data_IF_630275054128
#
_entry.id   IF_630275054128
#
_cell.length_a   1.000
_cell.length_b   1.000
_cell.length_c   1.000
_cell.angle_alpha   90.00
_cell.angle_beta   90.00
_cell.angle_gamma   90.00
#
_symmetry.space_group_name_H-M   'P 1'
#
loop_
_entity.id
_entity.type
_entity.pdbx_description
1 polymer ?
#
# COMPACT_ATOMS: atom_id res chain seq x y z
N UNK A 1 -31.22 32.84 -37.70
CA UNK A 1 -30.57 33.02 -36.85
C UNK A 1 -30.16 31.47 -35.72
N UNK A 2 -31.60 31.68 -35.47
CA UNK A 2 -31.94 30.74 -34.01
C UNK A 2 -31.89 29.27 -34.56
N UNK A 3 -32.16 28.62 -35.62
CA UNK A 3 -32.16 27.06 -35.75
C UNK A 3 -30.47 26.93 -35.96
N UNK A 4 -29.62 28.12 -36.26
CA UNK A 4 -28.09 27.59 -37.13
C UNK A 4 -27.42 26.90 -35.56
N UNK A 5 -27.60 28.08 -34.47
CA UNK A 5 -26.80 27.56 -32.71
C UNK A 5 -27.81 26.52 -32.60
N UNK A 6 -28.39 25.64 -32.83
CA UNK A 6 -29.32 24.31 -32.22
C UNK A 6 -28.53 23.39 -33.04
N UNK A 7 -28.15 23.34 -34.12
CA UNK A 7 -27.05 22.48 -34.94
C UNK A 7 -25.76 22.47 -34.80
N UNK A 8 -25.02 24.02 -33.95
CA UNK A 8 -23.97 23.88 -33.62
C UNK A 8 -23.76 23.50 -31.90
N UNK A 9 -24.64 23.32 -31.35
CA UNK A 9 -24.91 22.77 -30.01
C UNK A 9 -24.84 21.03 -30.18
N UNK A 10 -25.10 20.64 -31.06
CA UNK A 10 -25.34 19.13 -31.35
C UNK A 10 -24.25 18.63 -31.31
N UNK A 11 -23.81 19.62 -32.61
CA UNK A 11 -22.05 18.94 -32.96
C UNK A 11 -20.93 19.24 -32.04
N UNK A 12 -21.45 20.00 -30.82
CA UNK A 12 -20.58 20.15 -29.81
C UNK A 12 -20.45 19.03 -28.53
N UNK A 13 -21.99 18.24 -28.62
CA UNK A 13 -21.77 17.04 -27.80
C UNK A 13 -21.51 16.12 -28.14
N UNK A 14 -20.96 15.92 -29.20
CA UNK A 14 -20.90 14.71 -29.80
C UNK A 14 -19.08 14.06 -29.70
N UNK A 15 -18.22 15.73 -29.67
CA UNK A 15 -17.36 15.54 -29.31
C UNK A 15 -16.29 15.39 -27.93
N UNK A 16 -17.33 14.98 -27.24
CA UNK A 16 -17.21 14.73 -26.06
C UNK A 16 -17.17 13.44 -25.05
N UNK A 17 -17.86 12.45 -26.06
CA UNK A 17 -17.31 10.74 -26.06
C UNK A 17 -15.79 10.45 -25.58
N UNK A 18 -15.42 11.40 -24.93
CA UNK A 18 -14.12 10.52 -23.72
C UNK A 18 -14.37 9.04 -23.77
N UNK A 19 -13.32 8.24 -24.37
CA UNK A 19 -13.48 7.69 -24.74
C UNK A 19 -12.94 6.63 -23.03
N UNK A 20 -13.93 6.30 -22.18
CA UNK A 20 -12.96 5.62 -20.90
C UNK A 20 -12.60 4.57 -21.27
N UNK A 21 -11.17 4.87 -21.44
CA UNK A 21 -10.30 3.69 -21.41
C UNK A 21 -10.13 2.88 -19.85
N UNK A 22 -10.68 2.05 -20.27
CA UNK A 22 -10.42 1.01 -19.02
C UNK A 22 -9.02 0.57 -19.27
N UNK A 23 -8.56 0.76 -17.45
CA UNK A 23 -6.96 0.13 -17.78
C UNK A 23 -7.33 -1.51 -18.11
N UNK A 24 -6.24 -1.19 -19.45
CA UNK A 24 -6.01 -2.68 -19.44
C UNK A 24 -5.16 -3.33 -18.43
N UNK A 25 -5.34 -4.45 -18.25
CA UNK A 25 -4.48 -5.47 -17.46
C UNK A 25 -3.35 -6.13 -18.23
N UNK A 26 -1.99 -5.31 -17.54
CA UNK A 26 -1.06 -6.02 -18.32
C UNK A 26 -0.49 -7.18 -17.41
N UNK A 27 -0.06 -7.94 -18.80
CA UNK A 27 0.89 -9.53 -18.24
C UNK A 27 2.22 -8.90 -17.67
N UNK A 28 2.36 -9.87 -16.16
CA UNK A 28 3.39 -9.50 -15.56
C UNK A 28 3.98 -10.73 -14.78
N UNK A 29 5.29 -10.77 -14.69
CA UNK A 29 5.84 -12.06 -13.87
C UNK A 29 4.95 -12.59 -12.89
N UNK A 30 4.92 -13.90 -13.54
CA UNK A 30 4.21 -14.90 -12.25
C UNK A 30 2.83 -14.96 -12.51
N UNK A 31 2.50 -14.28 -13.57
CA UNK A 31 0.86 -14.38 -13.98
C UNK A 31 1.09 -15.98 -14.71
N UNK A 32 -0.31 -16.49 -14.42
CA UNK A 32 -0.46 -17.58 -14.98
C UNK A 32 -1.42 -17.62 -16.46
N UNK A 33 -0.83 -18.12 -17.33
CA UNK A 33 -1.81 -18.17 -19.14
C UNK A 33 -2.14 -19.45 -19.54
N UNK A 34 -3.47 -19.29 -19.90
CA UNK A 34 -3.84 -20.56 -20.61
C UNK A 34 -4.28 -20.32 -21.82
N UNK A 35 -3.13 -20.62 -23.10
CA UNK A 35 -3.50 -20.39 -23.85
C UNK A 35 -4.12 -21.74 -25.30
N UNK A 36 -5.06 -21.33 -26.41
CA UNK A 36 -5.57 -22.15 -27.01
C UNK A 36 -5.27 -21.43 -28.39
N UNK A 37 -4.78 -22.34 -29.34
CA UNK A 37 -4.67 -21.68 -30.77
C UNK A 37 -6.24 -23.32 -31.33
N UNK A 38 -6.96 -22.11 -32.55
CA UNK A 38 -7.73 -22.39 -33.02
C UNK A 38 -7.74 -23.55 -34.03
N UNK A 39 -8.39 -24.62 -33.64
CA UNK A 39 -7.95 -25.84 -34.85
C UNK A 39 -6.66 -26.62 -35.20
N UNK A 40 -5.77 -26.53 -34.07
CA UNK A 40 -4.64 -26.84 -33.51
C UNK A 40 -4.38 -27.30 -31.98
N UNK A 41 -4.89 -28.12 -31.41
CA UNK A 41 -4.98 -28.19 -29.95
C UNK A 41 -3.75 -28.93 -29.20
N UNK A 42 -2.39 -29.07 -30.27
CA UNK A 42 -1.26 -29.65 -29.17
C UNK A 42 -0.67 -28.31 -29.58
N UNK A 43 -0.96 -27.30 -30.06
CA UNK A 43 -0.78 -25.64 -29.22
C UNK A 43 -1.43 -25.31 -28.48
N UNK A 44 -1.90 -25.83 -27.86
CA UNK A 44 -2.93 -25.49 -26.32
C UNK A 44 -1.49 -25.57 -25.42
N UNK A 45 -2.17 -24.67 -24.13
CA UNK A 45 -0.57 -24.79 -23.47
C UNK A 45 -1.18 -23.83 -21.93
N UNK A 46 -0.87 -24.66 -20.85
CA UNK A 46 -0.80 -23.42 -19.28
C UNK A 46 0.56 -23.50 -19.03
N UNK A 47 0.54 -22.17 -18.80
CA UNK A 47 2.41 -22.20 -18.58
C UNK A 47 1.98 -20.63 -17.98
N UNK A 48 2.97 -20.51 -16.69
CA UNK A 48 3.78 -19.03 -16.44
C UNK A 48 4.64 -18.35 -16.93
N UNK A 49 4.10 -16.88 -17.26
CA UNK A 49 5.07 -15.44 -17.43
C UNK A 49 6.38 -15.70 -16.56
N UNK A 50 8.01 -16.05 -17.10
CA UNK A 50 8.95 -15.75 -16.69
C UNK A 50 8.94 -14.45 -15.39
N UNK A 51 10.12 -14.33 -14.47
CA UNK A 51 10.57 -12.99 -14.16
C UNK A 51 11.53 -11.86 -15.11
N UNK A 52 11.49 -12.50 -16.19
CA UNK A 52 12.09 -12.09 -17.73
C UNK A 52 11.06 -11.30 -18.49
N UNK A 53 9.61 -11.55 -18.10
CA UNK A 53 8.42 -11.41 -18.98
C UNK A 53 8.52 -12.24 -19.91
N UNK A 54 8.80 -13.23 -20.21
CA UNK A 54 8.34 -14.47 -21.23
C UNK A 54 7.68 -15.31 -20.78
N UNK A 55 7.08 -15.92 -21.97
CA UNK A 55 6.47 -17.59 -21.64
C UNK A 55 7.46 -18.41 -22.82
N UNK A 56 7.17 -19.77 -22.59
CA UNK A 56 7.57 -20.54 -23.28
C UNK A 56 6.51 -21.18 -24.00
N UNK A 57 6.58 -20.89 -25.55
CA UNK A 57 5.16 -21.59 -26.08
C UNK A 57 5.89 -22.31 -27.47
N UNK A 58 5.18 -23.84 -27.69
CA UNK A 58 5.75 -24.48 -28.56
C UNK A 58 5.91 -23.94 -30.43
N UNK A 59 6.95 -24.57 -30.28
CA UNK A 59 7.78 -24.22 -31.90
C UNK A 59 8.15 -22.90 -31.66
N UNK A 60 8.14 -21.90 -31.05
CA UNK A 60 8.69 -20.08 -30.67
C UNK A 60 9.50 -20.37 -30.22
N UNK A 61 9.85 -21.04 -28.93
CA UNK A 61 10.37 -20.94 -27.64
C UNK A 61 9.59 -19.49 -26.92
N UNK A 62 11.24 -18.63 -26.75
CA UNK A 62 10.65 -17.63 -26.03
C UNK A 62 9.98 -16.71 -26.32
N UNK A 63 8.43 -16.43 -25.89
CA UNK A 63 7.85 -15.31 -26.75
C UNK A 63 7.92 -14.20 -25.30
N UNK A 64 8.30 -13.11 -25.55
CA UNK A 64 8.00 -11.81 -24.83
C UNK A 64 6.51 -11.66 -24.55
N UNK A 65 5.84 -11.56 -23.74
CA UNK A 65 4.49 -10.95 -23.32
C UNK A 65 4.45 -10.20 -21.63
N UNK A 66 5.37 -9.96 -21.15
CA UNK A 66 4.98 -9.06 -19.90
C UNK A 66 4.90 -7.68 -20.78
N UNK A 67 4.19 -7.26 -20.17
CA UNK A 67 4.06 -5.79 -20.08
C UNK A 67 2.72 -5.37 -21.50
N UNK A 68 2.56 -6.72 -22.45
CA UNK A 68 1.43 -6.37 -23.04
C UNK A 68 0.14 -7.16 -22.22
N UNK A 69 -1.04 -5.96 -22.92
CA UNK A 69 -2.49 -6.40 -22.91
C UNK A 69 -2.75 -7.92 -23.18
N UNK A 70 -3.59 -8.46 -23.07
CA UNK A 70 -3.99 -10.32 -23.05
C UNK A 70 -3.99 -10.33 -24.88
N UNK A 71 -4.98 -8.89 -25.29
CA UNK A 71 -5.03 -8.90 -26.84
C UNK A 71 -4.05 -8.71 -27.70
N UNK A 72 -3.03 -7.99 -26.68
CA UNK A 72 -1.34 -7.35 -27.85
C UNK A 72 -0.43 -9.06 -27.52
N UNK A 73 -0.87 -9.28 -26.81
CA UNK A 73 -0.02 -10.82 -26.65
C UNK A 73 -0.84 -12.13 -27.48
N UNK A 74 -2.22 -12.46 -27.67
CA UNK A 74 -2.66 -12.74 -28.89
C UNK A 74 -2.52 -12.53 -30.19
N UNK A 75 -2.52 -11.49 -30.34
CA UNK A 75 -1.88 -10.84 -31.44
C UNK A 75 -0.32 -11.49 -32.15
N UNK A 76 0.65 -11.01 -31.02
CA UNK A 76 1.83 -11.32 -31.32
C UNK A 76 1.83 -12.59 -31.40
N UNK A 77 1.40 -13.51 -30.48
CA UNK A 77 2.11 -15.04 -30.74
C UNK A 77 1.36 -15.11 -32.53
N UNK A 78 -0.09 -15.16 -32.21
CA UNK A 78 -0.64 -15.47 -34.03
C UNK A 78 0.09 -15.21 -35.21
N UNK A 79 0.72 -13.96 -35.19
CA UNK A 79 2.02 -13.18 -35.67
C UNK A 79 3.29 -13.84 -36.34
N UNK A 80 3.77 -14.40 -34.54
CA UNK A 80 4.86 -15.07 -34.86
C UNK A 80 4.58 -16.68 -35.44
N UNK A 81 3.69 -16.95 -35.32
CA UNK A 81 3.16 -18.48 -35.97
C UNK A 81 2.85 -18.69 -37.58
N UNK A 82 2.16 -17.18 -37.96
CA UNK A 82 2.60 -17.21 -39.19
C UNK A 82 3.85 -16.90 -40.16
N UNK A 83 4.85 -16.19 -39.37
CA UNK A 83 5.68 -15.72 -40.23
C UNK A 83 6.64 -16.97 -39.98
N UNK A 84 6.67 -17.91 -38.61
CA UNK A 84 7.40 -18.99 -38.34
C UNK A 84 6.65 -20.01 -39.73
N UNK A 85 6.00 -19.65 -40.47
CA UNK A 85 5.35 -20.93 -41.56
C UNK A 85 4.65 -22.08 -41.04
N UNK A 86 4.15 -22.00 -39.21
CA UNK A 86 3.71 -23.14 -38.76
C UNK A 86 1.85 -22.84 -39.41
N UNK A 87 1.37 -21.88 -39.11
CA UNK A 87 -0.12 -21.96 -39.57
C UNK A 87 -0.05 -20.73 -40.91
N UNK A 88 -1.32 -20.86 -41.51
CA UNK A 88 -1.59 -19.67 -41.98
C UNK A 88 -2.54 -18.44 -41.97
N UNK A 89 -3.34 -19.03 -40.80
CA UNK A 89 -4.35 -17.73 -40.03
C UNK A 89 -4.56 -18.40 -39.02
N UNK A 90 -3.78 -17.92 -37.67
CA UNK A 90 -3.21 -18.45 -36.36
C UNK A 90 -4.04 -17.41 -35.74
N UNK A 91 -5.45 -18.32 -35.15
CA UNK A 91 -6.24 -17.86 -34.15
C UNK A 91 -5.97 -18.22 -33.22
N UNK A 92 -5.33 -17.29 -31.99
CA UNK A 92 -4.59 -17.32 -30.54
C UNK A 92 -6.17 -16.88 -29.82
N UNK A 93 -6.37 -17.27 -28.11
CA UNK A 93 -7.03 -17.03 -27.41
C UNK A 93 -6.09 -17.39 -26.35
N UNK A 94 -6.37 -16.26 -25.15
CA UNK A 94 -5.31 -16.63 -24.01
C UNK A 94 -6.19 -16.29 -23.36
N UNK A 95 -6.04 -16.90 -22.13
CA UNK A 95 -7.10 -16.57 -20.52
C UNK A 95 -5.67 -16.52 -19.63
N UNK A 96 -6.08 -15.22 -18.61
CA UNK A 96 -5.84 -15.08 -17.48
C UNK A 96 -5.90 -15.98 -16.46
N UNK A 97 -4.89 -16.98 -16.00
CA UNK A 97 -5.63 -18.28 -14.74
C UNK A 97 -5.60 -17.59 -13.34
N UNK A 98 -4.22 -16.91 -13.22
CA UNK A 98 -3.72 -16.53 -11.72
C UNK A 98 -2.83 -15.14 -12.38
N UNK A 99 -3.62 -13.61 -11.65
CA UNK A 99 -2.65 -12.46 -11.68
C UNK A 99 -1.96 -12.51 -10.54
N UNK A 100 -0.57 -12.94 -10.22
CA UNK A 100 -0.18 -12.67 -9.48
C UNK A 100 1.11 -11.48 -9.34
N UNK A 101 0.87 -10.81 -10.67
CA UNK A 101 1.61 -9.69 -10.88
C UNK A 101 1.11 -8.72 -10.52
N UNK A 102 -0.21 -8.77 -10.34
CA UNK A 102 -1.28 -7.66 -9.62
C UNK A 102 -1.73 -7.62 -8.16
N UNK A 103 -0.33 -7.74 -7.59
CA UNK A 103 -0.94 -8.15 -6.22
C UNK A 103 -0.10 -6.76 -5.26
N UNK A 104 -0.69 -6.10 -4.66
CA UNK A 104 -0.18 -4.91 -3.45
C UNK A 104 -0.17 -6.29 -2.15
N UNK A 105 1.32 -5.91 -1.45
CA UNK A 105 1.22 -6.62 0.02
C UNK A 105 0.99 -5.27 0.99
N UNK A 106 0.01 -5.59 1.82
CA UNK A 106 -0.27 -5.17 3.07
C UNK A 106 0.11 -5.83 4.22
N UNK A 107 0.80 -5.33 4.96
CA UNK A 107 1.84 -5.87 5.61
C UNK A 107 1.78 -5.07 7.60
N UNK A 108 2.52 -5.31 8.40
CA UNK A 108 2.52 -4.53 9.34
C UNK A 108 1.16 -4.56 10.25
N UNK A 109 0.92 -3.58 10.98
CA UNK A 109 -0.49 -3.74 11.90
C UNK A 109 -1.67 -3.46 11.36
N UNK A 110 -1.97 -3.93 10.47
CA UNK A 110 -3.68 -3.80 10.05
C UNK A 110 -3.62 -4.85 10.28
N UNK A 111 -5.81 -4.83 10.10
CA UNK A 111 -6.39 -6.23 10.98
C UNK A 111 -6.26 -7.14 10.42
N UNK A 112 -6.02 -7.65 8.95
CA UNK A 112 -5.89 -8.73 7.66
C UNK A 112 -4.28 -8.76 7.04
N UNK A 113 -4.07 -8.58 7.29
CA UNK A 113 -2.09 -8.83 6.55
C UNK A 113 -1.96 -9.73 5.61
N UNK A 114 -1.74 -9.13 4.25
CA UNK A 114 -1.76 -10.18 3.00
C UNK A 114 -1.03 -9.66 1.44
N UNK A 115 -1.72 -10.30 0.79
CA UNK A 115 -1.98 -10.02 -0.57
C UNK A 115 -2.95 -9.67 -1.40
N UNK A 116 -3.43 -8.68 -2.16
CA UNK A 116 -4.51 -8.24 -2.68
C UNK A 116 -4.40 -7.87 -3.58
N UNK A 117 -5.24 -8.79 -4.76
CA UNK A 117 -5.73 -8.20 -6.08
C UNK A 117 -6.08 -6.20 -6.09
N UNK A 118 -5.17 -6.14 -6.96
CA UNK A 118 -5.05 -4.85 -7.34
C UNK A 118 -6.11 -4.96 -9.02
N UNK A 119 -7.10 -4.69 -9.25
CA UNK A 119 -8.38 -5.24 -10.04
C UNK A 119 -8.06 -3.19 -10.33
N UNK A 120 -7.85 -2.74 -11.66
CA UNK A 120 -7.87 -1.48 -12.39
C UNK A 120 -7.57 -0.93 -11.25
N UNK A 121 -7.81 0.42 -11.44
CA UNK A 121 -6.80 1.97 -10.49
C UNK A 121 -7.43 1.59 -8.84
N UNK A 122 -6.68 1.19 -7.78
CA UNK A 122 -6.69 1.37 -6.55
C UNK A 122 -5.75 2.08 -5.94
N UNK A 123 -5.99 2.55 -4.80
CA UNK A 123 -5.58 3.91 -3.84
C UNK A 123 -5.16 3.00 -2.69
N UNK A 124 -3.88 3.78 -1.85
CA UNK A 124 -3.48 2.69 -0.77
C UNK A 124 -4.88 3.07 0.52
N UNK A 125 -5.88 4.17 0.31
CA UNK A 125 -6.87 4.08 1.20
C UNK A 125 -7.53 2.93 0.61
N UNK A 126 -8.16 2.44 -0.21
CA UNK A 126 -8.78 1.21 -0.94
C UNK A 126 -8.42 -0.31 0.07
N UNK A 127 -7.00 -0.43 0.24
CA UNK A 127 -5.84 -1.67 0.26
C UNK A 127 -5.74 -1.75 1.59
N UNK A 128 -5.69 -0.41 2.61
CA UNK A 128 -5.99 -0.47 3.93
C UNK A 128 -7.23 -0.62 4.19
N UNK A 129 -8.66 -0.57 3.65
CA UNK A 129 -10.14 -0.83 3.70
C UNK A 129 -10.08 -2.31 3.79
N UNK A 130 -9.50 -2.85 2.41
CA UNK A 130 -9.55 -4.09 2.13
C UNK A 130 -8.92 -5.22 3.26
N UNK A 131 -7.88 -4.58 3.71
CA UNK A 131 -7.47 -4.98 4.80
C UNK A 131 -7.97 -4.86 6.12
N UNK A 132 -8.94 -4.57 6.24
CA UNK A 132 -9.68 -4.52 7.50
C UNK A 132 -9.78 -2.95 8.34
N UNK A 133 -8.70 -2.44 8.05
CA UNK A 133 -8.18 -1.22 8.49
C UNK A 133 -7.18 -1.08 9.46
N UNK A 134 -6.06 -0.31 9.54
CA UNK A 134 -5.33 -0.28 11.00
C UNK A 134 -6.06 -0.84 12.14
N UNK A 135 -4.68 -2.13 12.29
CA UNK A 135 -4.92 -2.64 13.68
C UNK A 135 -4.88 -1.81 14.78
N UNK A 136 -5.58 -2.14 15.92
CA UNK A 136 -5.59 -0.98 17.43
C UNK A 136 -4.21 -0.56 18.09
N UNK A 137 -3.20 -1.89 17.56
CA UNK A 137 -2.09 -1.16 18.30
C UNK A 137 -0.86 -0.68 16.78
N UNK A 138 -1.44 -0.55 15.43
CA UNK A 138 -0.97 0.04 14.53
C UNK A 138 -0.61 1.68 14.51
N UNK A 139 0.25 2.24 14.31
CA UNK A 139 0.04 3.92 13.88
C UNK A 139 -0.64 3.98 12.83
N UNK A 140 -0.89 5.62 12.71
CA UNK A 140 -1.10 6.60 11.89
C UNK A 140 -0.48 6.94 10.74
N UNK A 141 1.00 6.28 11.10
CA UNK A 141 1.79 6.43 9.91
C UNK A 141 2.11 5.05 9.00
N UNK A 142 2.06 5.16 7.57
CA UNK A 142 2.31 4.40 6.98
C UNK A 142 3.24 4.62 6.10
N UNK A 143 4.28 3.05 5.54
CA UNK A 143 5.23 3.52 4.74
C UNK A 143 4.45 2.60 3.11
N UNK A 144 4.62 3.52 2.10
CA UNK A 144 4.12 2.56 1.01
C UNK A 144 6.00 2.84 0.14
N UNK A 145 6.26 1.59 -0.08
CA UNK A 145 7.05 0.91 -0.84
C UNK A 145 6.88 0.38 -2.21
N UNK A 146 7.79 1.23 -3.42
CA UNK A 146 7.63 1.03 -4.48
C UNK A 146 8.83 0.56 -5.61
N UNK A 147 8.72 -0.15 -5.95
CA UNK A 147 10.27 -0.65 -6.88
C UNK A 147 9.45 -0.04 -7.85
N UNK A 148 10.05 0.51 -8.99
CA UNK A 148 9.97 0.65 -10.62
C UNK A 148 11.32 0.63 -10.93
N UNK A 149 11.69 0.17 -12.32
CA UNK A 149 12.96 0.19 -12.97
C UNK A 149 14.00 -0.24 -12.10
N UNK A 150 13.79 -1.24 -11.66
CA UNK A 150 14.89 -1.31 -9.95
C UNK A 150 15.60 -0.32 -8.65
N UNK A 151 14.46 0.98 -9.19
CA UNK A 151 15.01 2.03 -8.02
C UNK A 151 13.33 1.29 -6.86
N UNK A 152 13.78 1.33 -5.72
CA UNK A 152 13.19 1.46 -4.74
C UNK A 152 12.46 2.94 -4.15
N UNK A 153 11.86 3.08 -3.72
CA UNK A 153 11.00 4.27 -3.00
C UNK A 153 10.15 4.18 -1.71
N UNK A 154 10.54 5.10 -1.14
CA UNK A 154 9.95 4.70 0.45
C UNK A 154 9.20 6.04 0.63
N UNK A 155 7.56 5.81 0.40
CA UNK A 155 7.05 7.03 1.22
C UNK A 155 6.41 7.16 1.89
N UNK A 156 6.53 8.38 3.15
CA UNK A 156 5.32 8.40 4.56
C UNK A 156 4.60 8.94 4.46
N UNK A 157 3.46 8.27 5.02
CA UNK A 157 2.06 9.05 4.59
C UNK A 157 1.17 8.95 6.16
N UNK A 158 0.59 10.06 6.38
CA UNK A 158 0.25 10.19 7.72
C UNK A 158 -1.92 9.48 7.31
N UNK A 159 -2.03 8.92 7.01
CA UNK A 159 -3.37 8.31 6.88
C UNK A 159 -4.37 9.17 7.55
N UNK A 160 -4.45 9.28 9.17
CA UNK A 160 -5.14 10.48 10.10
C UNK A 160 -5.34 11.14 9.55
N UNK A 161 -4.34 12.47 9.49
CA UNK A 161 -3.76 13.57 9.03
C UNK A 161 -4.65 13.46 7.26
N UNK A 162 -4.23 12.29 6.67
CA UNK A 162 -5.22 12.71 5.51
C UNK A 162 -6.86 12.73 5.22
N UNK A 163 -7.11 11.55 6.27
CA UNK A 163 -8.51 11.73 6.26
C UNK A 163 -9.21 12.81 6.81
N UNK A 164 -8.57 13.19 8.21
CA UNK A 164 -9.41 14.61 8.97
C UNK A 164 -8.95 16.03 8.26
N UNK A 165 -7.87 16.26 7.13
CA UNK A 165 -7.74 17.05 6.51
C UNK A 165 -8.46 17.28 5.39
N UNK A 166 -8.76 16.28 4.99
CA UNK A 166 -9.11 15.72 3.33
C UNK A 166 -7.81 16.36 2.01
N UNK A 167 -6.73 15.54 2.83
CA UNK A 167 -5.57 15.59 1.64
C UNK A 167 -4.96 14.24 0.87
N UNK A 168 -6.53 14.45 0.38
CA UNK A 168 -6.48 12.94 -0.84
C UNK A 168 -5.08 13.17 -1.70
N UNK A 169 -4.71 14.05 -1.69
CA UNK A 169 -3.46 14.38 -3.13
C UNK A 169 -2.20 13.46 -2.62
N UNK A 170 -2.53 12.94 -1.08
CA UNK A 170 -1.23 11.49 -0.84
C UNK A 170 -2.30 10.87 -0.73
N UNK A 171 -3.26 10.04 -1.40
CA UNK A 171 -4.26 8.68 -1.77
C UNK A 171 -3.35 8.69 -2.64
N UNK A 172 -2.00 7.78 -2.98
CA UNK A 172 -1.40 7.64 -3.97
C UNK A 172 -2.45 6.30 -4.77
N UNK A 173 -2.05 6.29 -6.07
CA UNK A 173 -2.31 4.62 -6.36
C UNK A 173 -1.49 3.68 -6.43
N UNK A 174 -1.82 2.73 -6.34
CA UNK A 174 -1.21 1.29 -6.34
C UNK A 174 -1.00 0.25 -6.99
N UNK A 175 0.34 0.00 -7.52
CA UNK A 175 0.21 -1.32 -9.09
C UNK A 175 0.85 -2.30 -8.14
N UNK A 176 0.44 -3.24 -9.06
CA UNK A 176 1.46 -4.62 -8.51
C UNK A 176 2.93 -4.19 -8.08
N UNK A 177 3.30 -5.00 -6.96
CA UNK A 177 4.36 -5.19 -6.28
C UNK A 177 4.48 -4.18 -5.38
N UNK A 178 3.96 -3.47 -5.44
CA UNK A 178 3.82 -2.30 -3.82
C UNK A 178 3.53 -3.15 -2.69
N UNK A 179 4.36 -2.25 -1.83
CA UNK A 179 3.93 -2.83 0.17
C UNK A 179 3.14 -1.15 0.10
N UNK A 180 2.44 -1.55 1.18
CA UNK A 180 1.91 -1.07 2.18
C UNK A 180 2.22 -1.74 3.59
N UNK A 181 3.19 -1.00 4.30
CA UNK A 181 3.56 -1.21 5.44
C UNK A 181 2.88 -0.44 7.04
N UNK A 182 2.52 -0.55 7.60
CA UNK A 182 1.29 0.14 8.66
C UNK A 182 2.52 -0.71 9.91
N UNK A 183 3.39 0.66 10.70
CA UNK A 183 4.28 0.63 11.17
C UNK A 183 3.32 0.26 13.33
N UNK A 184 3.92 -0.11 13.67
CA UNK A 184 3.50 -0.01 14.77
C UNK A 184 3.14 1.00 15.46
N UNK A 185 2.23 1.72 16.52
CA UNK A 185 1.82 2.72 16.78
C UNK A 185 3.17 3.41 17.94
N UNK A 186 3.68 4.92 17.75
CA UNK A 186 4.45 4.92 18.85
C UNK A 186 4.11 4.31 20.43
N UNK A 187 5.27 4.52 20.35
CA UNK A 187 5.31 3.87 22.35
C UNK A 187 5.66 5.02 23.36
N UNK A 188 5.63 5.25 24.35
CA UNK A 188 6.37 5.79 25.39
C UNK A 188 5.86 4.93 26.63
N UNK A 189 6.98 4.98 27.84
CA UNK A 189 6.91 4.34 29.12
C UNK A 189 6.55 4.96 30.21
N UNK A 190 5.79 4.57 31.15
CA UNK A 190 5.52 5.37 32.61
C UNK A 190 5.97 4.29 33.80
N UNK A 191 7.25 4.71 34.49
CA UNK A 191 7.22 3.74 35.27
C UNK A 191 7.44 4.83 36.90
N UNK A 192 7.63 4.43 37.93
CA UNK A 192 7.52 4.85 39.21
C UNK A 192 6.33 4.30 39.86
N UNK A 193 5.59 5.62 40.77
CA UNK A 193 4.68 5.67 41.40
C UNK A 193 3.50 5.77 40.86
N UNK A 194 2.84 4.74 39.86
CA UNK A 194 1.66 5.32 38.93
C UNK A 194 1.24 3.53 39.37
N UNK A 195 -0.28 3.87 39.27
CA UNK A 195 -1.18 1.76 39.67
C UNK A 195 -0.55 1.14 38.66
N UNK A 196 -0.44 1.66 36.82
CA UNK A 196 -0.15 0.19 36.01
C UNK A 196 1.74 1.02 35.51
N UNK A 197 2.43 0.77 36.14
CA UNK A 197 3.70 1.11 35.09
C UNK A 197 3.67 0.04 33.93
N UNK A 198 4.44 0.16 32.73
CA UNK A 198 4.44 0.25 31.64
C UNK A 198 4.65 1.08 30.22
N UNK A 199 4.29 0.07 29.09
CA UNK A 199 4.56 0.70 27.97
C UNK A 199 2.78 0.96 27.96
N UNK A 200 3.00 2.58 27.54
CA UNK A 200 1.63 2.80 26.35
C UNK A 200 1.73 3.44 25.24
N UNK A 201 0.64 3.19 24.39
CA UNK A 201 0.60 3.85 23.05
C UNK A 201 0.72 5.54 23.66
N UNK A 202 1.14 5.93 22.37
CA UNK A 202 1.69 7.71 22.85
C UNK A 202 0.63 7.91 21.41
N UNK A 203 -0.17 8.63 22.11
CA UNK A 203 -1.05 9.93 20.83
C UNK A 203 -0.48 11.17 20.63
N UNK A 204 -1.14 11.52 19.64
CA UNK A 204 -0.66 13.14 19.35
C UNK A 204 -0.62 14.15 20.07
N UNK A 205 -0.59 14.97 20.20
CA UNK A 205 0.38 15.84 21.41
C UNK A 205 0.03 15.09 23.02
N UNK A 206 -0.21 14.18 22.90
CA UNK A 206 0.09 13.57 24.32
C UNK A 206 0.76 14.30 25.24
N UNK A 207 0.33 14.57 26.89
CA UNK A 207 1.23 15.70 27.52
C UNK A 207 1.27 14.55 28.55
N UNK A 208 2.79 14.88 29.53
CA UNK A 208 3.11 14.18 30.59
C UNK A 208 1.75 13.71 31.96
N UNK A 209 1.16 14.83 31.64
CA UNK A 209 0.22 14.21 32.64
C UNK A 209 -1.18 12.98 32.08
N UNK A 210 -1.55 13.24 30.95
CA UNK A 210 -2.39 12.38 29.81
C UNK A 210 -1.44 10.85 29.90
N UNK A 211 -0.26 10.75 29.60
CA UNK A 211 0.63 9.37 29.88
C UNK A 211 0.76 9.10 31.57
N UNK A 212 1.09 9.77 32.27
CA UNK A 212 0.44 9.57 33.79
C UNK A 212 -0.88 8.52 34.47
N UNK A 213 -1.75 9.35 33.37
CA UNK A 213 -3.32 8.78 33.16
C UNK A 213 -2.83 7.48 32.44
N UNK A 214 -2.48 7.39 31.13
CA UNK A 214 -2.68 6.22 31.10
C UNK A 214 -1.93 5.01 31.92
N UNK A 215 -0.84 5.26 32.49
CA UNK A 215 -0.52 4.61 33.39
C UNK A 215 -1.28 4.11 34.85
N UNK A 216 -2.68 4.35 34.52
CA UNK A 216 -3.67 4.35 35.57
C UNK A 216 -3.58 5.86 37.29
N UNK A 217 -3.29 6.97 36.63
CA UNK A 217 -2.60 7.70 37.19
C UNK A 217 -1.91 7.36 38.28
N UNK A 218 -1.75 8.35 39.11
CA UNK A 218 -0.49 8.37 40.54
C UNK A 218 -1.16 7.14 41.24
N UNK A 219 -0.38 6.49 41.94
CA UNK A 219 -0.71 5.71 43.47
C UNK A 219 -0.58 6.30 44.88
N UNK A 220 -0.83 5.50 45.73
CA UNK A 220 -0.77 6.44 47.03
C UNK A 220 0.55 6.59 47.31
N UNK A 221 1.47 6.62 46.74
CA UNK A 221 2.81 6.88 46.97
C UNK A 221 3.19 8.49 45.90
N UNK A 222 2.73 8.49 45.19
CA UNK A 222 3.19 9.23 43.73
C UNK A 222 2.86 10.37 44.55
N UNK A 223 3.63 10.97 43.35
CA UNK A 223 3.59 12.65 43.91
C UNK A 223 3.70 13.38 42.06
N UNK A 224 2.82 14.29 41.82
CA UNK A 224 2.78 15.20 40.48
C UNK A 224 3.71 15.77 40.34
N UNK A 225 4.70 16.33 41.31
CA UNK A 225 5.77 17.07 41.41
C UNK A 225 7.07 16.50 41.32
N UNK A 226 8.29 16.98 40.55
CA UNK A 226 9.18 16.50 40.32
C UNK A 226 9.18 15.53 39.55
N UNK A 227 8.40 15.17 38.63
CA UNK A 227 8.54 13.95 37.74
C UNK A 227 9.58 14.24 36.61
N UNK A 228 10.28 13.53 36.08
CA UNK A 228 11.29 13.42 35.60
C UNK A 228 10.72 12.26 33.85
N UNK A 229 11.73 12.57 32.91
CA UNK A 229 11.65 12.40 31.62
C UNK A 229 13.19 12.05 31.38
N UNK A 230 12.84 10.35 30.77
CA UNK A 230 14.49 9.84 30.00
C UNK A 230 14.43 10.12 28.39
N UNK A 231 14.82 10.73 27.90
CA UNK A 231 14.82 10.97 26.69
C UNK A 231 16.04 11.30 25.16
N UNK A 232 16.11 9.97 24.21
CA UNK A 232 17.00 10.22 23.40
C UNK A 232 17.19 11.67 22.96
N UNK A 233 18.26 12.28 23.29
CA UNK A 233 18.84 13.24 22.40
C UNK A 233 18.82 13.05 21.18
N UNK A 234 19.44 14.24 20.05
CA UNK A 234 19.64 14.23 18.54
C UNK A 234 20.63 13.66 18.49
N UNK A 235 21.34 13.23 19.47
CA UNK A 235 23.00 12.15 18.78
C UNK A 235 22.53 10.84 19.55
N UNK A 236 21.36 10.33 19.92
CA UNK A 236 20.80 9.41 20.45
C UNK A 236 20.82 9.06 22.12
N UNK A 237 21.56 9.96 22.88
CA UNK A 237 22.07 9.48 23.81
C UNK A 237 20.91 9.77 24.85
N UNK A 238 20.70 8.97 26.15
CA UNK A 238 19.31 9.13 26.91
C UNK A 238 19.76 10.16 27.78
N UNK A 239 19.41 11.21 28.05
CA UNK A 239 19.10 12.45 28.91
C UNK A 239 18.22 12.11 29.60
N UNK A 240 18.43 12.62 31.09
CA UNK A 240 17.09 12.72 32.01
C UNK A 240 16.88 14.18 32.67
N UNK A 241 15.31 14.85 32.17
CA UNK A 241 15.03 15.87 32.55
C UNK A 241 13.73 15.88 33.53
N UNK A 242 13.77 17.15 34.05
CA UNK A 242 13.09 17.45 34.59
C UNK A 242 11.23 17.72 33.77
N UNK A 243 10.52 17.71 34.02
CA UNK A 243 9.23 17.61 33.32
C UNK A 243 8.06 18.25 34.32
N UNK A 244 6.86 19.35 33.50
CA UNK A 244 5.94 19.50 34.07
C UNK A 244 4.62 18.95 33.39
N UNK A 245 3.49 18.63 34.34
CA UNK A 245 2.49 17.94 33.91
C UNK A 245 2.15 18.44 32.40
N UNK A 246 2.04 19.91 31.90
CA UNK A 246 2.10 19.98 30.25
C UNK A 246 2.66 19.86 29.84
N UNK A 247 4.57 19.17 29.76
CA UNK A 247 4.97 19.23 28.43
C UNK A 247 4.66 17.83 27.69
N UNK A 248 4.81 18.08 26.39
CA UNK A 248 4.74 17.45 25.29
C UNK A 248 5.52 15.87 26.10
N UNK A 249 5.20 14.61 25.65
CA UNK A 249 5.95 12.98 25.31
C UNK A 249 6.05 13.11 23.96
N UNK A 250 7.45 12.59 23.35
CA UNK A 250 7.88 12.09 22.74
C UNK A 250 7.81 10.63 22.57
N UNK A 251 8.51 9.76 21.42
CA UNK A 251 8.36 7.95 21.05
C UNK A 251 9.29 8.06 21.78
N UNK A 252 9.28 6.72 22.77
CA UNK A 252 10.15 6.19 23.18
C UNK A 252 10.56 6.92 24.73
N UNK A 253 10.15 7.75 25.12
CA UNK A 253 10.40 8.76 26.03
C UNK A 253 9.77 7.64 27.27
N UNK A 254 10.72 7.64 28.44
CA UNK A 254 10.30 6.91 30.02
C UNK A 254 10.30 8.08 30.77
N UNK A 255 8.80 8.44 31.39
CA UNK A 255 8.52 9.48 32.28
C UNK A 255 8.41 8.14 33.78
N UNK A 256 9.30 9.19 34.67
CA UNK A 256 9.38 8.64 36.01
C UNK A 256 8.69 9.49 36.69
N UNK A 257 7.47 8.68 37.71
CA UNK A 257 6.78 9.36 38.37
C UNK A 257 7.32 8.93 39.84
N UNK A 258 7.80 10.58 40.80
CA UNK A 258 8.58 9.84 42.49
C UNK A 258 7.61 9.97 43.30
N UNK A 259 8.47 8.85 43.85
CA UNK A 259 7.60 8.98 45.51
C UNK A 259 7.59 10.48 46.33
N UNK A 260 6.32 10.61 46.72
CA UNK A 260 6.18 11.61 47.54
C UNK A 260 6.72 11.66 48.69
N UNK A 261 7.21 12.61 49.29
CA UNK A 261 8.12 12.92 50.66
C UNK A 261 6.91 13.74 51.16
N UNK A 262 6.22 12.51 52.22
CA UNK A 262 4.76 12.82 52.82
C UNK A 262 4.75 11.92 53.73
#
# INVERSE_FOLDING_TARGET
>A
MKRFVKWMMAAALVLSMGVAGAAEVLLGPGDVVKLSVYGSPDLSLETRVSESGNITFPLLGQVPVGGLSVAAAEKKIGDMLEKGGYLKKAQVNMLVTTLASQQVSVLGYVNRPGRYAVEGRRKVLDLLAMAGGIHGEGGDIISLVRTRDGNTTRETIDVVAMVRNGELNKDYEVAGGDIIYVERAPRAYVTGEVQRPGPFRLERGMTVQQAVSAGGGLNMRGSDSGMKITRKDASGNPVTINVKASDPVQVDDVIIVRESWF
#
